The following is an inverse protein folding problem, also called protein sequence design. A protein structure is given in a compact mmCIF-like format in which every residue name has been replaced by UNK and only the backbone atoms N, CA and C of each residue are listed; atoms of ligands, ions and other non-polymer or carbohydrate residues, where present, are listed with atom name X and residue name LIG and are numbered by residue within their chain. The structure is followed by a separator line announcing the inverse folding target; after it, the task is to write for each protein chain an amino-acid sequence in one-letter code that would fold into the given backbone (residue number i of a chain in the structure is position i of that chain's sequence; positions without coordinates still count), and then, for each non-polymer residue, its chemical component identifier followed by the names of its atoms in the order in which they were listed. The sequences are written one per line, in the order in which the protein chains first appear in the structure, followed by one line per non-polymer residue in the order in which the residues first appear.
data_IF_362956913017
#
_entry.id   IF_362956913017
#
_cell.length_a   1.000
_cell.length_b   1.000
_cell.length_c   1.000
_cell.angle_alpha   90.00
_cell.angle_beta   90.00
_cell.angle_gamma   90.00
#
_symmetry.space_group_name_H-M   'P 1'
#
loop_
_entity.id
_entity.type
_entity.pdbx_description
1 polymer ?
#
# COMPACT_ATOMS: atom_id res chain seq x y z
N UNK A 1 22.55 -7.62 3.42
CA UNK A 1 21.65 -6.84 4.32
C UNK A 1 20.74 -7.01 3.55
N UNK A 2 20.86 -6.15 2.61
CA UNK A 2 19.67 -5.99 0.86
C UNK A 2 18.48 -7.78 0.56
N UNK A 3 19.12 -8.51 0.66
CA UNK A 3 18.45 -9.97 0.24
C UNK A 3 17.72 -10.34 1.59
N UNK A 4 17.88 -9.92 2.94
CA UNK A 4 17.17 -10.47 3.72
C UNK A 4 16.08 -9.63 4.46
N UNK A 5 16.07 -8.17 4.17
CA UNK A 5 15.20 -6.90 3.84
C UNK A 5 14.49 -7.66 2.79
N UNK A 6 14.49 -8.00 2.20
CA UNK A 6 13.57 -8.12 0.35
C UNK A 6 12.77 -9.23 1.04
N UNK A 7 13.20 -9.75 1.96
CA UNK A 7 12.17 -11.19 2.38
C UNK A 7 11.07 -10.70 3.27
N UNK A 8 11.14 -9.73 3.92
CA UNK A 8 10.25 -8.97 4.95
C UNK A 8 9.41 -8.13 4.32
N UNK A 9 9.50 -7.51 3.41
CA UNK A 9 9.15 -6.59 2.65
C UNK A 9 7.64 -7.25 1.75
N UNK A 10 6.05 -7.14 1.79
CA UNK A 10 5.54 -7.50 1.38
C UNK A 10 5.27 -7.44 -0.15
N UNK A 11 4.52 -8.02 -0.92
CA UNK A 11 4.51 -7.77 -2.73
C UNK A 11 3.63 -6.58 -2.57
N UNK A 12 3.45 -6.16 -4.23
CA UNK A 12 3.02 -4.66 -4.28
C UNK A 12 1.35 -5.45 -4.38
N UNK A 13 1.13 -6.65 -4.65
CA UNK A 13 -0.23 -7.09 -4.78
C UNK A 13 -0.96 -7.45 -3.06
N UNK A 14 -0.13 -7.91 -1.92
CA UNK A 14 -0.44 -7.76 -0.70
C UNK A 14 -0.25 -6.40 0.03
N UNK A 15 0.25 -5.07 -0.53
CA UNK A 15 0.20 -4.05 -0.01
C UNK A 15 -1.34 -3.45 -1.28
N UNK A 16 -1.63 -3.65 -2.20
CA UNK A 16 -2.91 -3.12 -2.30
C UNK A 16 -4.12 -3.50 -1.92
N UNK A 17 -3.36 -4.71 -1.27
CA UNK A 17 -5.12 -5.43 -0.20
C UNK A 17 -5.11 -4.66 1.14
N UNK A 18 -4.20 -4.39 1.35
CA UNK A 18 -3.80 -3.26 2.65
C UNK A 18 -4.29 -1.92 2.20
N UNK A 19 -3.73 -1.52 1.18
CA UNK A 19 -4.36 0.27 1.19
C UNK A 19 -5.29 0.48 0.41
N UNK A 20 -6.14 -0.30 -0.24
CA UNK A 20 -7.22 -0.37 -1.07
C UNK A 20 -8.41 -0.92 -0.09
N UNK A 21 -8.11 -0.95 1.09
CA UNK A 21 -9.11 -1.67 2.11
C UNK A 21 -10.33 -0.74 2.58
N UNK A 22 -11.67 -0.98 2.67
CA UNK A 22 -12.72 -0.14 2.72
C UNK A 22 -12.06 1.21 4.13
N UNK A 23 -11.48 0.78 5.09
CA UNK A 23 -11.36 1.29 6.34
C UNK A 23 -10.67 2.85 5.87
N UNK A 24 -9.29 2.47 5.31
CA UNK A 24 -8.74 3.30 4.74
C UNK A 24 -8.79 4.35 3.75
N UNK A 25 -10.06 4.07 2.98
CA UNK A 25 -10.60 5.30 1.99
C UNK A 25 -11.48 6.04 2.91
N UNK A 26 -11.85 5.31 4.26
CA UNK A 26 -12.92 6.14 5.05
C UNK A 26 -11.72 7.22 5.82
N UNK A 27 -10.71 7.13 6.37
CA UNK A 27 -10.14 7.23 7.04
C UNK A 27 -8.81 9.10 5.84
N UNK A 28 -8.78 8.72 4.37
CA UNK A 28 -9.20 9.78 3.43
C UNK A 28 -9.82 10.84 4.05
N UNK A 29 -11.25 10.65 3.91
CA UNK A 29 -12.22 11.25 4.04
C UNK A 29 -12.10 12.20 5.49
N UNK A 30 -12.09 11.50 6.20
CA UNK A 30 -11.40 12.20 7.31
C UNK A 30 -10.77 13.11 7.35
N UNK A 31 -9.47 12.74 6.25
CA UNK A 31 -8.10 13.95 6.55
C UNK A 31 -8.39 14.97 6.10
N UNK A 32 -9.39 14.91 4.94
CA UNK A 32 -9.86 16.54 4.32
C UNK A 32 -10.75 16.46 5.08
N UNK A 33 -12.12 16.19 6.08
CA UNK A 33 -12.69 16.69 6.56
C UNK A 33 -12.27 17.27 8.18
N UNK A 34 -11.20 16.83 8.86
CA UNK A 34 -10.58 17.11 10.35
C UNK A 34 -10.43 18.44 9.93
N UNK A 35 -9.76 18.92 8.74
CA UNK A 35 -9.09 20.84 9.28
C UNK A 35 -10.53 21.73 9.42
N UNK A 36 -11.34 20.93 8.46
CA UNK A 36 -12.89 21.67 8.36
C UNK A 36 -13.59 22.04 9.48
N UNK A 37 -13.45 20.98 10.31
CA UNK A 37 -13.89 20.64 11.57
C UNK A 37 -12.78 21.33 12.45
N UNK A 38 -11.91 20.95 12.56
CA UNK A 38 -11.30 22.23 13.41
C UNK A 38 -11.60 23.46 13.78
N UNK A 39 -11.06 24.33 12.15
CA UNK A 39 -11.64 25.42 11.94
C UNK A 39 -13.32 26.00 12.31
N UNK A 40 -14.17 25.13 12.28
CA UNK A 40 -15.27 25.53 12.40
C UNK A 40 -15.50 25.60 14.54
N UNK A 41 -15.09 24.84 14.99
CA UNK A 41 -13.98 24.25 16.41
C UNK A 41 -13.35 24.93 17.04
N UNK A 42 -12.54 25.76 16.53
CA UNK A 42 -12.04 26.83 17.18
C UNK A 42 -12.82 27.88 17.92
N UNK A 43 -13.54 28.67 17.51
CA UNK A 43 -14.33 29.53 18.56
C UNK A 43 -15.32 29.37 19.41
N UNK A 44 -15.13 27.54 19.31
CA UNK A 44 -16.38 27.26 20.36
C UNK A 44 -15.54 26.84 21.77
N UNK A 45 -16.08 27.52 22.90
CA UNK A 45 -15.34 27.52 24.43
C UNK A 45 -15.70 25.69 24.24
N UNK A 46 -14.63 25.64 25.15
CA UNK A 46 -14.20 24.39 25.89
C UNK A 46 -15.42 24.14 26.75
N UNK A 47 -16.33 24.77 27.34
CA UNK A 47 -16.99 24.58 28.32
C UNK A 47 -18.13 25.47 28.02
N UNK A 48 -19.65 25.24 28.16
CA UNK A 48 -20.41 26.11 27.73
C UNK A 48 -21.85 25.45 29.15
N UNK A 49 -21.57 26.70 29.84
CA UNK A 49 -22.50 26.32 31.07
C UNK A 49 -23.86 27.07 30.59
N UNK A 50 -24.16 26.31 30.75
CA UNK A 50 -26.62 26.69 30.41
C UNK A 50 -26.64 26.38 31.94
N UNK A 51 -27.73 27.82 32.22
CA UNK A 51 -28.49 27.42 33.08
C UNK A 51 -29.79 27.04 33.14
N UNK A 52 -30.66 26.12 33.40
CA UNK A 52 -32.01 25.56 33.38
C UNK A 52 -32.42 25.25 35.11
N UNK A 53 -33.62 25.87 35.49
CA UNK A 53 -34.30 25.85 36.62
C UNK A 53 -33.14 26.27 37.65
N UNK A 54 -32.55 27.25 37.63
CA UNK A 54 -31.33 27.46 38.21
C UNK A 54 -29.90 26.13 38.82
N UNK A 55 -30.49 25.06 37.78
CA UNK A 55 -29.04 24.20 38.12
C UNK A 55 -28.44 24.44 36.84
N UNK A 56 -26.74 24.63 37.21
CA UNK A 56 -25.68 24.65 36.62
C UNK A 56 -25.05 23.71 35.29
N UNK A 57 -25.56 23.64 34.02
CA UNK A 57 -24.75 22.41 33.24
C UNK A 57 -23.98 23.17 32.70
N UNK A 58 -22.39 22.09 33.07
CA UNK A 58 -21.70 22.12 32.24
C UNK A 58 -21.40 21.80 30.92
N UNK A 59 -21.14 21.86 29.88
CA UNK A 59 -21.51 20.80 28.75
C UNK A 59 -19.94 21.25 28.16
N UNK A 60 -19.06 19.88 28.31
CA UNK A 60 -17.45 19.88 27.83
C UNK A 60 -18.16 19.62 26.61
N UNK A 61 -17.53 20.87 25.44
CA UNK A 61 -17.49 20.64 24.19
C UNK A 61 -15.95 20.14 23.80
N UNK A 62 -15.06 19.59 24.38
CA UNK A 62 -13.77 19.32 24.39
C UNK A 62 -14.10 17.62 23.29
N UNK A 63 -13.38 17.30 22.23
CA UNK A 63 -13.44 16.32 21.75
C UNK A 63 -13.15 14.98 22.59
N UNK A 64 -13.80 13.90 22.32
CA UNK A 64 -13.07 13.11 23.33
C UNK A 64 -11.90 12.40 22.91
N UNK A 65 -10.91 13.04 21.97
CA UNK A 65 -10.18 11.85 21.44
C UNK A 65 -9.18 13.27 20.67
N UNK A 66 -7.97 13.29 20.54
CA UNK A 66 -6.62 13.65 19.90
C UNK A 66 -7.21 13.68 18.49
N UNK A 67 -7.82 14.74 17.99
CA UNK A 67 -7.98 14.58 16.61
C UNK A 67 -6.70 14.98 15.73
N UNK A 68 -5.60 15.21 16.36
CA UNK A 68 -4.49 15.24 15.41
C UNK A 68 -3.85 13.99 15.26
N UNK A 69 -3.51 12.89 16.24
CA UNK A 69 -3.47 11.84 16.08
C UNK A 69 -4.22 11.04 14.58
N UNK A 70 -5.78 11.26 14.60
CA UNK A 70 -6.23 10.74 14.01
C UNK A 70 -5.80 10.98 12.71
N UNK A 71 -5.27 12.64 12.24
CA UNK A 71 -5.41 13.13 10.94
C UNK A 71 -3.92 12.74 10.75
N UNK A 72 -2.90 12.65 11.67
CA UNK A 72 -1.66 11.83 11.18
C UNK A 72 -1.94 10.74 10.59
N UNK A 73 -2.36 9.80 11.66
CA UNK A 73 -2.59 8.40 10.53
C UNK A 73 -3.66 8.40 9.23
N UNK A 74 -4.38 9.05 9.34
CA UNK A 74 -5.54 9.25 8.10
C UNK A 74 -4.16 9.79 6.82
N UNK A 75 -3.12 10.87 7.12
CA UNK A 75 -2.12 11.72 6.17
C UNK A 75 -1.43 10.15 5.89
N UNK A 76 -1.17 9.57 6.79
CA UNK A 76 0.42 8.34 6.72
C UNK A 76 0.17 7.50 5.53
N UNK A 77 -1.67 6.88 5.81
CA UNK A 77 -2.07 6.14 5.16
C UNK A 77 -2.33 6.52 3.39
N UNK A 78 -3.03 7.50 3.31
CA UNK A 78 -2.73 8.39 2.28
C UNK A 78 -1.76 8.55 1.19
N UNK A 79 0.17 9.28 2.58
CA UNK A 79 1.24 9.03 1.64
C UNK A 79 1.30 7.47 0.95
N UNK A 80 0.86 6.71 1.94
CA UNK A 80 1.29 4.78 1.56
C UNK A 80 0.47 4.45 0.25
N UNK A 81 -0.76 5.08 -0.08
CA UNK A 81 -1.74 5.08 -1.20
C UNK A 81 -1.25 5.63 -2.40
N UNK A 82 -1.02 6.89 -2.38
CA UNK A 82 -0.31 7.82 -3.71
C UNK A 82 1.31 7.09 -3.67
N UNK A 83 2.35 6.77 -2.87
CA UNK A 83 3.26 5.92 -3.22
C UNK A 83 2.95 4.62 -3.97
N UNK A 84 2.39 3.95 -3.48
CA UNK A 84 1.01 2.47 -3.62
C UNK A 84 0.85 3.00 -5.60
N UNK A 85 0.14 4.36 -5.73
CA UNK A 85 0.15 4.12 -6.79
C UNK A 85 1.03 5.03 -7.92
N UNK A 86 2.21 5.47 -7.48
CA UNK A 86 2.89 6.23 -8.59
C UNK A 86 4.16 4.94 -8.72
N UNK A 87 4.61 4.53 -7.75
CA UNK A 87 5.17 3.42 -7.90
C UNK A 87 4.92 2.13 -7.94
N UNK A 88 3.78 1.46 -7.95
CA UNK A 88 3.55 0.19 -8.45
C UNK A 88 3.48 -0.05 -9.74
N UNK A 89 4.29 -1.20 -10.75
CA UNK A 89 4.13 -1.30 -11.67
C UNK A 89 2.61 -1.11 -12.20
N UNK A 90 2.64 0.03 -13.75
CA UNK A 90 1.15 -0.37 -14.36
C UNK A 90 0.58 -2.00 -14.60
N UNK A 91 1.73 -2.57 -15.23
CA UNK A 91 1.20 -4.10 -15.41
C UNK A 91 0.30 -4.98 -14.38
N UNK A 92 0.35 -4.60 -12.87
CA UNK A 92 0.15 -5.48 -11.94
C UNK A 92 -1.59 -4.62 -11.67
N UNK A 93 -1.87 -3.74 -12.14
CA UNK A 93 -3.05 -2.81 -12.04
C UNK A 93 -3.66 -3.25 -13.64
N UNK A 94 -2.99 -3.55 -14.48
CA UNK A 94 -3.70 -3.84 -15.54
C UNK A 94 -4.40 -5.26 -15.80
N UNK A 95 -3.33 -6.14 -14.91
CA UNK A 95 -3.48 -7.65 -15.07
C UNK A 95 -3.86 -8.08 -13.84
N UNK A 96 -5.28 -8.62 -13.77
CA UNK A 96 -4.56 -9.72 -12.52
C UNK A 96 -4.49 -11.09 -12.49
N UNK A 97 -4.85 -11.46 -13.91
CA UNK A 97 -4.28 -12.79 -14.26
C UNK A 97 -4.36 -12.75 -15.16
N UNK A 98 -3.60 -14.24 -15.86
CA UNK A 98 -3.72 -14.40 -17.22
C UNK A 98 -4.24 -14.37 -18.35
N UNK A 99 -5.42 -14.61 -17.89
CA UNK A 99 -7.29 -14.51 -18.62
C UNK A 99 -7.49 -13.25 -18.98
N UNK A 100 -7.36 -12.12 -18.00
CA UNK A 100 -7.06 -10.76 -18.23
C UNK A 100 -6.47 -10.87 -19.58
N UNK A 101 -5.13 -10.88 -19.10
CA UNK A 101 -3.51 -10.40 -20.09
C UNK A 101 -4.46 -10.98 -21.57
N UNK A 102 -5.00 -12.23 -21.93
CA UNK A 102 -5.41 -13.11 -23.09
C UNK A 102 -6.46 -12.33 -23.54
N UNK A 103 -7.26 -11.77 -23.04
CA UNK A 103 -8.84 -11.51 -23.08
C UNK A 103 -8.02 -9.52 -23.66
N UNK A 104 -7.12 -9.15 -23.96
CA UNK A 104 -6.39 -8.15 -24.04
C UNK A 104 -5.95 -7.93 -24.97
N UNK A 105 -5.59 -8.92 -25.96
CA UNK A 105 -4.89 -9.38 -27.35
C UNK A 105 -3.63 -9.25 -27.72
N UNK A 106 -2.97 -9.06 -25.97
CA UNK A 106 -1.20 -8.81 -26.22
C UNK A 106 -0.21 -9.65 -26.47
N UNK A 107 0.52 -9.63 -26.69
CA UNK A 107 1.72 -10.84 -27.52
C UNK A 107 2.97 -10.58 -26.10
N UNK A 108 3.45 -11.69 -26.50
CA UNK A 108 4.99 -12.15 -25.45
C UNK A 108 5.53 -10.73 -25.69
N UNK A 109 6.10 -10.30 -26.77
CA UNK A 109 6.68 -8.76 -27.62
C UNK A 109 6.40 -7.43 -26.17
N UNK A 110 4.71 -7.64 -25.58
CA UNK A 110 4.65 -6.53 -24.77
C UNK A 110 4.54 -7.12 -23.48
N UNK A 111 4.90 -8.15 -23.16
CA UNK A 111 5.72 -8.86 -21.82
C UNK A 111 7.24 -8.60 -21.99
N UNK A 112 7.56 -8.65 -22.90
CA UNK A 112 9.17 -7.79 -22.98
C UNK A 112 9.33 -6.63 -22.72
N UNK A 113 8.67 -6.17 -23.49
CA UNK A 113 8.72 -4.58 -23.00
C UNK A 113 8.49 -4.13 -21.37
N UNK A 114 7.11 -4.64 -20.67
CA UNK A 114 7.37 -4.63 -19.51
C UNK A 114 8.89 -5.22 -18.85
N UNK A 115 9.11 -6.24 -19.24
CA UNK A 115 10.04 -6.65 -18.53
C UNK A 115 11.24 -5.61 -18.46
N UNK A 116 11.43 -5.16 -19.48
CA UNK A 116 12.74 -3.89 -19.15
C UNK A 116 12.48 -3.02 -18.78
N UNK A 117 11.38 -2.45 -19.08
CA UNK A 117 10.43 -1.19 -17.88
C UNK A 117 10.97 -1.35 -16.40
N UNK A 118 11.21 -2.77 -16.36
CA UNK A 118 10.87 -3.29 -14.67
C UNK A 118 12.43 -3.32 -14.44
N UNK A 119 13.40 -2.97 -15.39
CA UNK A 119 15.21 -2.95 -14.98
C UNK A 119 15.38 -1.70 -14.26
N UNK A 120 15.80 -1.36 -13.28
CA UNK A 120 16.25 0.13 -12.74
C UNK A 120 17.87 0.64 -13.70
N UNK A 121 17.65 1.63 -14.39
CA UNK A 121 18.89 2.20 -14.95
C UNK A 121 19.92 1.82 -14.53
N UNK A 122 20.73 1.56 -13.25
CA UNK A 122 21.25 1.18 -12.35
C UNK A 122 21.99 -0.55 -12.58
N UNK A 123 21.01 -1.63 -12.65
CA UNK A 123 20.93 -2.59 -13.08
C UNK A 123 21.38 -3.09 -14.71
N UNK A 124 21.54 -2.11 -15.25
CA UNK A 124 21.57 -2.34 -17.04
C UNK A 124 22.62 -3.25 -17.08
N UNK A 125 23.93 -3.10 -16.69
CA UNK A 125 24.84 -3.43 -16.98
C UNK A 125 24.59 -5.14 -16.96
N UNK A 126 24.06 -5.66 -16.52
CA UNK A 126 23.85 -7.50 -16.71
C UNK A 126 22.59 -8.10 -17.37
N UNK A 127 22.07 -6.93 -18.00
CA UNK A 127 21.24 -7.36 -18.97
C UNK A 127 19.89 -7.97 -18.01
N UNK A 128 18.45 -8.76 -18.63
CA UNK A 128 17.59 -9.08 -17.85
C UNK A 128 17.07 -10.44 -17.27
N UNK A 129 18.54 -11.35 -17.97
CA UNK A 129 18.37 -12.17 -17.35
C UNK A 129 19.16 -12.51 -15.96
N UNK A 130 20.10 -11.40 -15.68
CA UNK A 130 20.95 -11.15 -14.40
C UNK A 130 19.99 -10.45 -13.63
N UNK A 131 18.79 -9.53 -13.78
CA UNK A 131 17.78 -8.79 -13.21
C UNK A 131 17.03 -10.06 -12.72
N UNK A 132 16.43 -11.03 -13.51
CA UNK A 132 15.59 -11.79 -12.87
C UNK A 132 16.03 -12.61 -12.31
N UNK A 133 17.47 -13.53 -12.16
CA UNK A 133 17.62 -14.10 -11.67
C UNK A 133 18.27 -13.83 -10.10
N UNK A 134 17.64 -12.66 -9.79
CA UNK A 134 18.02 -12.15 -8.08
C UNK A 134 16.79 -12.27 -7.65
N UNK A 135 15.67 -12.75 -8.55
CA UNK A 135 13.92 -12.85 -7.96
C UNK A 135 14.28 -14.47 -7.93
N UNK A 136 15.01 -15.48 -8.22
CA UNK A 136 14.82 -16.81 -8.62
C UNK A 136 13.72 -17.63 -7.09
N UNK A 137 14.76 -16.92 -5.84
CA UNK A 137 13.68 -17.79 -4.90
C UNK A 137 12.79 -17.20 -4.46
N UNK A 138 11.75 -16.91 -5.09
CA UNK A 138 10.64 -15.98 -4.84
C UNK A 138 9.63 -16.10 -5.99
N UNK A 139 10.23 -16.56 -7.26
CA UNK A 139 9.20 -16.99 -8.09
C UNK A 139 8.63 -18.50 -8.25
N UNK A 140 7.69 -18.18 -7.45
CA UNK A 140 7.10 -19.36 -6.87
C UNK A 140 6.31 -20.76 -7.37
N UNK A 141 6.25 -20.20 -9.24
CA UNK A 141 6.31 -21.15 -10.02
C UNK A 141 7.37 -21.89 -11.15
N UNK A 142 8.59 -21.30 -11.26
CA UNK A 142 9.85 -22.00 -11.47
C UNK A 142 11.01 -22.13 -10.51
N UNK A 143 11.13 -23.51 -9.97
CA UNK A 143 12.64 -23.62 -10.14
C UNK A 143 14.01 -23.02 -10.55
N UNK A 144 15.16 -23.47 -10.24
CA UNK A 144 16.34 -22.42 -10.85
C UNK A 144 16.64 -22.74 -12.24
N UNK A 145 16.05 -24.15 -12.63
CA UNK A 145 15.93 -24.44 -13.68
C UNK A 145 14.67 -23.95 -14.31
N UNK A 146 13.55 -23.79 -13.88
CA UNK A 146 12.19 -22.84 -14.70
C UNK A 146 13.00 -21.93 -15.34
N UNK A 147 13.37 -21.01 -14.68
CA UNK A 147 14.12 -19.51 -14.55
C UNK A 147 14.96 -19.49 -15.47
N UNK A 148 15.78 -20.52 -15.97
CA UNK A 148 16.93 -20.28 -16.95
C UNK A 148 15.97 -21.17 -18.49
N UNK A 149 14.97 -22.07 -18.02
CA UNK A 149 14.32 -22.41 -19.33
C UNK A 149 13.08 -21.57 -19.74
N UNK A 150 12.74 -20.66 -18.96
CA UNK A 150 11.92 -19.06 -18.70
C UNK A 150 12.95 -18.40 -19.67
N UNK A 151 13.96 -17.85 -18.78
CA UNK A 151 14.72 -16.80 -20.10
C UNK A 151 15.71 -17.65 -21.76
N UNK A 152 15.03 -18.70 -22.40
CA UNK A 152 15.44 -19.29 -23.31
C UNK A 152 14.71 -18.14 -24.64
N UNK A 153 14.98 -18.40 -25.85
CA UNK A 153 14.78 -18.02 -26.91
C UNK A 153 13.29 -18.08 -27.31
N UNK A 154 12.67 -18.88 -26.54
CA UNK A 154 11.23 -19.32 -27.04
C UNK A 154 10.42 -18.79 -25.60
N UNK A 155 10.53 -17.44 -24.84
CA UNK A 155 9.90 -16.98 -24.07
C UNK A 155 8.83 -16.42 -24.26
N UNK A 156 9.15 -15.01 -25.27
CA UNK A 156 8.55 -14.30 -25.40
C UNK A 156 7.34 -14.39 -26.88
N UNK A 157 8.19 -16.02 -27.69
CA UNK A 157 6.95 -16.56 -29.00
C UNK A 157 5.67 -17.45 -28.57
N UNK A 158 6.73 -18.26 -27.87
CA UNK A 158 5.71 -19.35 -28.00
C UNK A 158 5.13 -19.87 -26.73
N UNK A 159 5.41 -19.23 -25.59
CA UNK A 159 4.66 -20.29 -24.56
C UNK A 159 4.35 -18.58 -23.54
N UNK A 160 3.47 -17.89 -24.11
CA UNK A 160 3.22 -16.49 -23.23
C UNK A 160 2.26 -16.68 -22.02
N UNK A 161 2.01 -18.30 -21.21
CA UNK A 161 1.17 -18.08 -19.73
C UNK A 161 2.91 -18.24 -19.29
N UNK A 162 3.87 -19.13 -19.04
CA UNK A 162 4.83 -18.92 -18.54
C UNK A 162 5.46 -17.65 -18.43
N UNK A 163 5.55 -17.15 -19.75
CA UNK A 163 5.95 -15.68 -20.01
C UNK A 163 5.77 -14.69 -18.75
N UNK A 164 3.94 -14.69 -19.33
CA UNK A 164 3.04 -13.68 -18.05
C UNK A 164 3.34 -13.91 -16.57
N UNK A 165 3.49 -15.02 -16.23
CA UNK A 165 3.49 -15.31 -14.40
C UNK A 165 5.25 -15.19 -14.05
N UNK A 166 6.23 -14.74 -15.01
CA UNK A 166 7.64 -14.49 -14.88
C UNK A 166 7.39 -13.06 -14.99
N UNK A 167 7.01 -12.32 -15.73
CA UNK A 167 7.13 -11.07 -15.68
C UNK A 167 6.00 -10.37 -14.42
N UNK A 168 5.06 -11.20 -14.13
CA UNK A 168 4.18 -10.92 -13.07
C UNK A 168 4.44 -10.45 -11.59
N UNK A 169 5.30 -11.97 -11.55
CA UNK A 169 5.92 -11.55 -10.28
C UNK A 169 7.30 -10.95 -9.77
N UNK A 170 7.71 -10.64 -10.91
CA UNK A 170 9.14 -9.96 -11.28
C UNK A 170 8.12 -8.06 -11.08
N UNK A 171 7.08 -8.16 -11.67
CA UNK A 171 6.84 -6.49 -11.18
C UNK A 171 6.74 -6.77 -9.86
N UNK A 172 5.79 -7.98 -9.56
CA UNK A 172 5.30 -7.89 -7.89
C UNK A 172 6.64 -7.75 -6.68
N UNK A 173 7.47 -8.09 -6.92
CA UNK A 173 8.91 -8.03 -5.93
C UNK A 173 9.64 -6.70 -6.86
N UNK A 174 9.65 -5.99 -7.35
CA UNK A 174 10.32 -4.76 -8.30
C UNK A 174 10.19 -3.85 -7.02
N UNK A 175 10.84 -2.68 -7.45
CA UNK A 175 10.82 -1.48 -7.01
C UNK A 175 10.96 -1.18 -4.80
N UNK A 176 11.76 -2.22 -4.89
CA UNK A 176 11.65 -2.45 -3.02
C UNK A 176 11.85 -1.46 -2.06
N UNK A 177 12.73 -0.53 -2.48
CA UNK A 177 12.54 0.66 -1.52
C UNK A 177 11.24 1.76 -1.71
N UNK A 178 10.12 1.93 -2.78
CA UNK A 178 9.20 2.77 -2.23
C UNK A 178 7.86 1.60 -1.72
N UNK A 179 8.39 -0.21 -1.67
CA UNK A 179 7.23 -0.84 -1.01
C UNK A 179 7.84 -0.86 0.56
N UNK A 180 9.01 -0.81 0.91
CA UNK A 180 9.54 -0.42 2.25
C UNK A 180 8.68 0.79 2.89
N UNK A 181 8.96 2.00 1.95
CA UNK A 181 8.47 3.54 2.51
C UNK A 181 6.96 3.03 2.47
N UNK A 182 6.01 2.37 1.63
CA UNK A 182 4.38 1.98 1.88
C UNK A 182 4.76 1.17 3.26
N UNK A 183 4.82 0.03 3.71
CA UNK A 183 5.35 -0.55 4.61
C UNK A 183 5.19 0.26 5.89
N UNK A 184 6.54 1.15 5.84
CA UNK A 184 6.63 2.17 7.03
C UNK A 184 5.37 2.75 7.40
N UNK A 185 4.63 3.10 6.18
CA UNK A 185 3.49 4.18 6.50
C UNK A 185 2.55 3.66 6.74
N UNK A 186 2.44 2.53 6.14
CA UNK A 186 1.24 1.67 7.11
C UNK A 186 1.14 1.35 8.55
N UNK A 187 2.03 1.33 8.68
CA UNK A 187 2.37 0.46 10.04
C UNK A 187 2.36 1.84 11.12
N UNK A 188 3.14 2.71 10.49
CA UNK A 188 2.90 4.12 11.49
C UNK A 188 0.99 4.35 11.95
N UNK A 189 0.52 4.53 10.59
CA UNK A 189 -0.78 4.53 10.71
C UNK A 189 -1.93 3.48 11.25
N UNK A 190 -1.64 2.14 11.40
CA UNK A 190 -1.99 1.23 11.98
C UNK A 190 -1.94 1.78 13.86
N UNK A 191 -0.18 2.04 14.06
CA UNK A 191 -0.36 1.82 15.31
C UNK A 191 -0.77 3.21 15.73
N UNK A 192 -0.54 4.72 15.17
CA UNK A 192 -1.72 5.72 15.51
C UNK A 192 -3.17 5.03 15.94
N UNK A 193 -3.73 4.29 15.01
CA UNK A 193 -5.24 4.04 14.55
C UNK A 193 -5.20 3.28 16.33
N UNK A 194 -4.74 2.37 16.42
CA UNK A 194 -4.71 1.45 17.17
C UNK A 194 -4.71 1.93 19.37
N UNK A 195 -3.73 3.21 18.91
CA UNK A 195 -4.10 3.91 20.15
C UNK A 195 -4.69 4.47 20.55
N UNK A 196 -5.16 5.53 19.65
CA UNK A 196 -6.48 6.11 20.07
C UNK A 196 -8.06 4.94 20.23
N UNK A 197 -8.03 3.91 19.51
CA UNK A 197 -8.99 2.96 19.86
C UNK A 197 -8.75 2.46 21.02
N UNK A 198 -7.71 2.08 21.91
CA UNK A 198 -7.33 1.87 23.10
C UNK A 198 -7.93 3.03 24.16
N UNK A 199 -7.41 4.36 23.40
CA UNK A 199 -7.72 5.29 24.43
C UNK A 199 -9.44 5.78 24.38
N UNK A 200 -10.05 5.08 23.53
CA UNK A 200 -11.18 5.44 23.66
C UNK A 200 -11.98 4.15 24.45
N UNK A 201 -11.20 3.18 24.04
CA UNK A 201 -12.17 1.89 24.96
C UNK A 201 -11.62 2.30 26.40
N UNK A 202 -10.76 2.63 26.92
CA UNK A 202 -10.76 2.74 28.10
C UNK A 202 -11.33 3.59 28.73
N UNK A 203 -11.64 4.88 27.99
CA UNK A 203 -12.72 6.26 28.54
C UNK A 203 -13.90 5.36 28.71
N UNK A 204 -14.60 4.49 27.42
CA UNK A 204 -15.71 3.83 27.97
C UNK A 204 -16.19 3.22 29.15
N UNK A 205 -15.05 2.40 29.41
CA UNK A 205 -14.98 1.42 30.83
C UNK A 205 -14.44 2.26 31.49
N UNK A 206 -13.94 3.48 31.77
CA UNK A 206 -14.06 4.21 33.01
C UNK A 206 -15.55 4.66 33.43
N UNK A 207 -16.59 5.11 32.28
CA UNK A 207 -17.48 5.37 33.05
C UNK A 207 -18.55 4.45 33.41
N UNK A 208 -18.32 3.54 32.54
CA UNK A 208 -19.37 1.80 33.44
C UNK A 208 -18.84 1.95 34.55
#
# INVERSE_FOLDING_TARGET
MFNAIRGWVPNWNSIAKIVDHKIWNLAFLFFVLMPIIALFMKDIPDQISISINEELYTLNMTLPFKWWVLYFSALTISIAKIIYSAFSPPFLKEYVDFEDFKKSGRKGGYLQKVAHELIPFWSKKGGISSYIKKFDNRIHTLNESGVEHALGANLWGSKTEPSFWLVYDVANYSRVIPRILCVVCIAFSAISFIYISIDKIRLVLSII
#
